data_IF_344567838163
#
_entry.id   IF_344567838163
#
_cell.length_a   1.000
_cell.length_b   1.000
_cell.length_c   1.000
_cell.angle_alpha   90.00
_cell.angle_beta   90.00
_cell.angle_gamma   90.00
#
_symmetry.space_group_name_H-M   'P 1'
#
loop_
_entity.id
_entity.type
_entity.pdbx_description
1 polymer ?
#
# COMPACT_ATOMS: atom_id res chain seq x y z
N UNK A 1 -4.25 -34.36 7.17
CA UNK A 1 -3.51 -33.20 6.37
C UNK A 1 -3.97 -31.76 7.28
N UNK A 2 -3.45 -31.71 7.98
CA UNK A 2 -3.67 -29.94 8.58
C UNK A 2 -4.58 -29.55 7.50
N UNK A 3 -5.55 -28.48 7.39
CA UNK A 3 -6.26 -27.41 6.55
C UNK A 3 -5.29 -26.26 6.44
N UNK A 4 -5.43 -25.35 4.94
CA UNK A 4 -4.58 -24.64 4.27
C UNK A 4 -5.36 -23.07 5.24
N UNK A 5 -3.77 -22.73 5.98
CA UNK A 5 -3.78 -22.08 6.57
C UNK A 5 -4.12 -20.83 5.80
N UNK A 6 -5.42 -19.72 5.47
CA UNK A 6 -5.08 -18.75 4.98
C UNK A 6 -3.83 -17.19 5.52
N UNK A 7 -2.94 -17.43 4.54
CA UNK A 7 -1.60 -16.39 4.96
C UNK A 7 -1.96 -15.08 4.95
N UNK A 8 -2.38 -14.82 6.15
CA UNK A 8 -2.48 -13.54 6.07
C UNK A 8 -0.95 -13.09 6.89
N UNK A 9 0.03 -12.33 5.63
CA UNK A 9 1.10 -11.82 5.92
C UNK A 9 1.53 -11.09 6.34
N UNK A 10 2.53 -11.35 7.20
CA UNK A 10 3.18 -10.10 8.30
C UNK A 10 2.65 -8.65 7.85
N UNK A 11 2.70 -7.59 9.06
CA UNK A 11 2.25 -6.32 9.16
C UNK A 11 3.04 -5.67 7.49
N UNK A 12 4.48 -6.10 7.79
CA UNK A 12 5.51 -5.24 6.31
C UNK A 12 4.83 -6.14 5.16
N UNK A 13 4.30 -7.50 5.05
CA UNK A 13 4.31 -7.75 3.60
C UNK A 13 2.68 -7.61 3.31
N UNK A 14 2.09 -7.13 4.09
CA UNK A 14 0.42 -6.49 3.74
C UNK A 14 1.22 -5.00 2.95
N UNK A 15 1.82 -3.88 3.74
CA UNK A 15 2.16 -2.73 3.22
C UNK A 15 2.95 -2.74 1.77
N UNK A 16 3.60 -3.66 1.88
CA UNK A 16 4.91 -4.25 0.76
C UNK A 16 3.52 -4.41 -0.82
N UNK A 17 2.44 -5.24 -0.75
CA UNK A 17 1.44 -5.28 -1.48
C UNK A 17 1.01 -4.13 -2.11
N UNK A 18 0.49 -3.34 -0.70
CA UNK A 18 -0.28 -1.93 -1.46
C UNK A 18 1.36 -1.06 -2.32
N UNK A 19 2.39 -1.07 -2.27
CA UNK A 19 3.71 -0.58 -2.99
C UNK A 19 3.20 -1.42 -4.33
N UNK A 20 3.16 -2.85 -4.47
CA UNK A 20 3.66 -3.38 -5.33
C UNK A 20 2.50 -3.25 -6.01
N UNK A 21 1.29 -3.26 -5.88
CA UNK A 21 -0.03 -2.60 -6.83
C UNK A 21 0.18 -1.58 -7.45
N UNK A 22 0.65 -0.52 -6.50
CA UNK A 22 0.46 1.09 -7.34
C UNK A 22 2.03 1.02 -8.27
N UNK A 23 3.25 0.03 -7.99
CA UNK A 23 4.31 0.33 -9.04
C UNK A 23 3.54 -0.70 -10.19
N UNK A 24 2.96 -1.69 -10.23
CA UNK A 24 2.29 -2.61 -11.35
C UNK A 24 1.00 -1.39 -12.42
N UNK A 25 0.83 -0.74 -11.66
CA UNK A 25 0.00 0.08 -12.04
C UNK A 25 1.05 1.47 -13.18
N UNK A 26 1.87 2.28 -12.36
CA UNK A 26 2.89 2.77 -12.53
C UNK A 26 3.51 2.16 -13.99
N UNK A 27 3.99 0.88 -13.96
CA UNK A 27 4.63 -0.26 -14.55
C UNK A 27 4.02 -0.13 -16.35
N UNK A 28 2.72 -0.32 -15.91
CA UNK A 28 1.44 -0.51 -17.07
C UNK A 28 1.61 1.22 -18.19
N UNK A 29 1.44 2.58 -16.88
CA UNK A 29 1.79 3.64 -17.62
C UNK A 29 2.73 4.25 -18.01
N UNK A 30 3.56 3.73 -18.25
CA UNK A 30 4.79 3.90 -18.68
C UNK A 30 5.58 4.91 -19.78
N UNK A 31 4.55 3.78 -20.75
CA UNK A 31 4.58 4.43 -22.17
C UNK A 31 3.19 5.71 -22.62
N UNK A 32 2.34 5.85 -22.13
CA UNK A 32 1.43 6.54 -21.67
C UNK A 32 1.60 7.50 -22.12
N UNK A 33 0.58 8.66 -22.69
CA UNK A 33 0.59 9.99 -22.49
C UNK A 33 0.18 10.53 -21.11
N UNK A 34 1.10 11.84 -20.87
CA UNK A 34 0.66 12.16 -19.13
C UNK A 34 -0.76 12.66 -18.91
N UNK A 35 -1.51 12.91 -19.43
CA UNK A 35 -3.27 13.13 -19.64
C UNK A 35 -3.95 11.69 -19.29
N UNK A 36 -3.69 10.48 -20.03
CA UNK A 36 -3.92 9.41 -19.77
C UNK A 36 -3.46 8.61 -18.45
N UNK A 37 -2.39 9.01 -18.30
CA UNK A 37 -1.59 8.85 -16.57
C UNK A 37 -2.23 9.15 -15.52
N UNK A 38 -2.47 10.51 -15.64
CA UNK A 38 -3.47 11.24 -14.79
C UNK A 38 -4.35 10.24 -14.24
N UNK A 39 -5.54 9.91 -15.47
CA UNK A 39 -6.83 9.77 -15.33
C UNK A 39 -6.32 8.52 -14.69
N UNK A 40 -5.79 7.29 -15.30
CA UNK A 40 -5.66 6.27 -14.87
C UNK A 40 -5.19 5.91 -13.25
N UNK A 41 -4.31 7.21 -13.07
CA UNK A 41 -4.20 6.92 -11.69
C UNK A 41 -5.26 7.51 -10.87
N UNK A 42 -6.02 8.02 -11.17
CA UNK A 42 -7.37 8.65 -10.36
C UNK A 42 -8.61 7.70 -10.34
N UNK A 43 -8.56 6.76 -11.26
CA UNK A 43 -8.78 5.43 -11.07
C UNK A 43 -8.75 4.43 -10.36
N UNK A 44 -7.76 3.68 -11.05
CA UNK A 44 -6.64 2.41 -10.41
C UNK A 44 -6.00 3.12 -8.92
N UNK A 45 -4.92 4.04 -8.75
CA UNK A 45 -4.44 4.03 -8.24
C UNK A 45 -4.77 5.04 -6.58
N UNK A 46 -5.73 6.09 -7.42
CA UNK A 46 -6.43 6.61 -5.82
C UNK A 46 -6.93 5.48 -4.98
N UNK A 47 -8.07 3.94 -5.11
CA UNK A 47 -8.77 3.75 -4.65
C UNK A 47 -7.41 2.46 -3.84
N UNK A 48 -5.95 2.23 -4.22
CA UNK A 48 -5.02 1.86 -3.59
C UNK A 48 -4.58 2.38 -2.63
N UNK A 49 -4.49 3.70 -2.69
CA UNK A 49 -3.61 4.51 -2.24
C UNK A 49 -4.92 5.16 -0.74
N UNK A 50 -6.07 5.29 -0.71
CA UNK A 50 -6.77 4.97 0.19
C UNK A 50 -7.37 3.89 1.04
N UNK A 51 -7.33 2.93 0.17
CA UNK A 51 -7.16 2.14 1.07
C UNK A 51 -6.01 1.08 2.19
N UNK A 52 -4.68 2.11 1.39
CA UNK A 52 -3.70 2.31 1.70
C UNK A 52 -3.44 2.89 2.80
N UNK A 53 -4.12 4.27 2.87
CA UNK A 53 -3.95 5.17 3.87
C UNK A 53 -4.76 4.76 5.06
N UNK A 54 -6.40 4.31 4.87
CA UNK A 54 -7.14 3.54 6.12
C UNK A 54 -6.07 2.52 6.60
N UNK A 55 -5.29 1.40 5.88
CA UNK A 55 -4.82 0.31 6.69
C UNK A 55 -3.54 0.92 7.47
N UNK A 56 -2.97 2.12 7.28
CA UNK A 56 -1.73 2.66 8.36
C UNK A 56 -2.33 3.24 9.48
N UNK A 57 -3.38 4.14 9.22
CA UNK A 57 -4.41 4.20 10.42
C UNK A 57 -4.76 3.50 11.01
N UNK A 58 -5.10 2.15 10.89
CA UNK A 58 -5.49 0.73 12.13
C UNK A 58 -4.09 0.80 12.34
N UNK A 59 -3.16 0.04 11.50
CA UNK A 59 -2.01 -0.49 11.92
C UNK A 59 -0.89 0.87 12.70
N UNK A 60 -1.19 1.52 12.87
CA UNK A 60 -0.25 3.19 13.47
C UNK A 60 -0.89 2.68 15.38
N UNK A 61 -2.12 2.67 15.64
CA UNK A 61 -2.44 1.86 16.94
C UNK A 61 -2.28 0.90 17.54
N UNK A 62 -1.77 0.03 16.21
CA UNK A 62 -1.42 -1.20 16.67
C UNK A 62 0.41 -1.65 16.74
N UNK A 63 0.98 -0.85 16.53
CA UNK A 63 2.33 -1.00 16.81
C UNK A 63 2.83 0.28 17.32
N UNK A 64 3.99 -0.68 17.97
CA UNK A 64 4.77 0.49 18.79
C UNK A 64 5.50 1.68 17.84
N UNK A 65 5.09 2.77 18.25
CA UNK A 65 5.94 3.98 17.66
C UNK A 65 7.09 4.68 17.29
N UNK A 66 7.88 3.76 18.29
CA UNK A 66 9.47 4.17 18.17
C UNK A 66 10.13 2.79 17.42
N UNK A 67 9.23 1.60 16.90
CA UNK A 67 10.19 -0.04 16.10
C UNK A 67 10.40 0.95 15.10
N UNK A 68 11.21 -0.14 14.27
CA UNK A 68 11.17 0.22 12.89
C UNK A 68 9.91 0.68 12.06
N UNK A 69 8.81 -0.51 12.14
CA UNK A 69 7.49 -0.51 11.36
C UNK A 69 6.79 0.71 12.34
N UNK A 70 6.64 1.23 13.27
CA UNK A 70 6.25 2.26 13.69
C UNK A 70 6.24 4.33 12.80
N UNK A 71 8.21 3.54 12.79
CA UNK A 71 8.56 4.79 12.44
C UNK A 71 7.91 4.99 10.72
N UNK A 72 8.26 3.50 10.05
CA UNK A 72 7.76 3.64 8.49
C UNK A 72 6.07 3.76 8.72
N UNK A 73 5.18 3.51 9.28
CA UNK A 73 3.97 3.86 9.48
C UNK A 73 3.90 5.47 9.31
N UNK A 74 4.99 5.64 10.74
CA UNK A 74 4.36 7.51 10.61
C UNK A 74 4.95 8.22 9.74
N UNK A 75 5.97 8.01 9.01
CA UNK A 75 6.81 8.35 7.73
C UNK A 75 5.62 8.56 7.01
N UNK A 76 4.98 7.34 6.46
CA UNK A 76 4.16 6.84 5.26
C UNK A 76 2.55 7.95 4.94
N UNK A 77 2.43 8.70 7.33
CA UNK A 77 1.20 8.93 7.29
C UNK A 77 1.52 10.20 7.05
N UNK A 78 2.53 10.77 6.66
CA UNK A 78 3.26 12.08 6.48
C UNK A 78 3.85 12.66 5.31
N UNK A 79 3.52 11.75 4.00
CA UNK A 79 3.63 12.42 2.98
C UNK A 79 2.54 12.81 2.62
#
# INVERSE_FOLDING_TARGET
>A
MPPSQDKTGTVAEQGLQFCNQLFAIERELKDESPKKRFTIREERSRPVLDAYLEWLRHQRSRTLPRSKLGKAITYSLNQ
#
